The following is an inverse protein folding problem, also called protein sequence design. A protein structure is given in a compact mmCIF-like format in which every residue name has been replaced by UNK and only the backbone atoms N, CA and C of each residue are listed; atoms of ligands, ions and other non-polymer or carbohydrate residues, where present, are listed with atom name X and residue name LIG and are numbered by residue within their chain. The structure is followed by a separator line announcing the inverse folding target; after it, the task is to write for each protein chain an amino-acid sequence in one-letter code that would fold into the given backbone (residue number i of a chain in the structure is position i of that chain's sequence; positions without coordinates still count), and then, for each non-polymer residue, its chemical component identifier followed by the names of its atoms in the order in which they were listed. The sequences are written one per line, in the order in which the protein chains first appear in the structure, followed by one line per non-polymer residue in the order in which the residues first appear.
data_IF_253369897433
#
_entry.id   IF_253369897433
#
_cell.length_a   1.000
_cell.length_b   1.000
_cell.length_c   1.000
_cell.angle_alpha   90.00
_cell.angle_beta   90.00
_cell.angle_gamma   90.00
#
_symmetry.space_group_name_H-M   'P 1'
#
loop_
_entity.id
_entity.type
_entity.pdbx_description
1 polymer ?
#
# COMPACT_ATOMS: atom_id res chain seq x y z
N UNK A 1 10.38 24.24 12.05
CA UNK A 1 8.58 23.82 12.20
C UNK A 1 8.44 22.46 12.85
N UNK A 2 8.02 22.49 14.32
CA UNK A 2 7.74 21.23 15.02
C UNK A 2 6.28 20.59 14.61
N UNK A 3 5.87 19.12 13.88
CA UNK A 3 4.97 18.57 12.90
C UNK A 3 4.38 17.64 14.19
N UNK A 4 3.22 17.34 14.44
CA UNK A 4 2.35 16.82 15.63
C UNK A 4 2.00 15.47 14.55
N UNK A 5 2.38 13.92 14.87
CA UNK A 5 2.00 12.98 14.00
C UNK A 5 1.09 11.86 15.47
N UNK A 6 -0.07 11.45 14.69
CA UNK A 6 -0.80 10.20 14.62
C UNK A 6 0.18 9.06 15.14
N UNK A 7 -0.41 9.00 17.17
CA UNK A 7 -0.12 7.54 17.61
C UNK A 7 -0.99 6.57 17.61
N UNK A 8 -0.17 4.97 17.15
CA UNK A 8 -1.37 4.15 17.40
C UNK A 8 -0.50 2.92 18.35
N UNK A 9 -1.31 2.39 19.14
CA UNK A 9 -1.06 1.21 19.37
C UNK A 9 -0.74 -0.13 19.16
N UNK A 10 -0.98 -0.30 17.75
CA UNK A 10 -0.50 -1.15 16.53
C UNK A 10 -0.35 -1.08 15.37
N UNK A 11 0.08 -1.61 14.36
CA UNK A 11 0.15 -1.60 13.14
C UNK A 11 -1.43 -1.35 12.50
N UNK A 12 -2.05 -2.59 12.93
CA UNK A 12 -3.30 -2.81 12.31
C UNK A 12 -4.70 -1.55 12.89
N UNK A 13 -4.47 -0.65 13.93
CA UNK A 13 -4.90 0.32 13.73
C UNK A 13 -4.87 1.33 12.98
N UNK A 14 -2.98 1.87 13.02
CA UNK A 14 -2.84 2.45 12.19
C UNK A 14 -3.09 2.23 10.64
N UNK A 15 -2.98 1.20 9.86
CA UNK A 15 -3.66 0.62 8.86
C UNK A 15 -5.36 1.07 8.84
N UNK A 16 -6.24 0.51 9.54
CA UNK A 16 -6.96 1.17 9.73
C UNK A 16 -7.60 2.35 9.54
N UNK A 17 -7.11 2.77 10.48
CA UNK A 17 -7.09 4.63 10.16
C UNK A 17 -6.89 5.01 9.13
N UNK A 18 -5.58 4.81 8.42
CA UNK A 18 -5.26 5.03 6.59
C UNK A 18 -6.53 4.72 6.19
N UNK A 19 -6.91 3.64 5.99
CA UNK A 19 -8.08 3.04 5.20
C UNK A 19 -9.58 3.61 5.47
N UNK A 20 -9.13 3.83 6.72
CA UNK A 20 -10.97 4.90 7.50
C UNK A 20 -10.42 6.31 6.20
N UNK A 21 -9.25 6.91 6.49
CA UNK A 21 -9.12 8.20 5.91
C UNK A 21 -9.52 8.08 4.41
N UNK A 22 -8.93 7.12 3.66
CA UNK A 22 -9.05 6.85 2.23
C UNK A 22 -11.10 6.68 1.96
N UNK A 23 -11.64 6.08 2.61
CA UNK A 23 -12.72 5.23 2.40
C UNK A 23 -13.76 6.59 2.70
N UNK A 24 -13.63 7.82 3.86
CA UNK A 24 -14.25 8.49 4.51
C UNK A 24 -14.70 10.07 3.40
N UNK A 25 -13.77 10.11 2.68
CA UNK A 25 -13.00 11.00 1.86
C UNK A 25 -13.73 11.09 0.58
N UNK A 26 -14.26 11.65 -0.50
CA UNK A 26 -14.89 11.42 -1.79
C UNK A 26 -13.61 11.60 -2.89
N UNK A 27 -12.94 12.68 -2.16
CA UNK A 27 -11.38 12.92 -2.96
C UNK A 27 -10.81 11.33 -3.46
N UNK A 28 -11.00 10.68 -2.35
CA UNK A 28 -9.88 9.22 -2.60
C UNK A 28 -10.89 7.41 -3.04
N UNK A 29 -12.24 8.05 -3.75
CA UNK A 29 -12.90 7.40 -4.24
C UNK A 29 -12.54 6.61 -5.26
N UNK A 30 -11.43 6.90 -5.97
CA UNK A 30 -11.17 6.11 -7.14
C UNK A 30 -10.20 5.10 -6.56
N UNK A 31 -9.63 5.78 -5.63
CA UNK A 31 -8.31 5.27 -5.00
C UNK A 31 -9.05 3.52 -4.32
N UNK A 32 -10.14 3.83 -3.78
CA UNK A 32 -10.46 2.59 -3.00
C UNK A 32 -11.64 1.48 -3.96
N UNK A 33 -11.85 1.87 -5.45
CA UNK A 33 -12.21 1.13 -6.52
C UNK A 33 -11.21 0.83 -7.35
N UNK A 34 -10.68 0.99 -6.88
CA UNK A 34 -8.85 0.69 -7.74
C UNK A 34 -8.85 -0.40 -8.04
N UNK A 35 -8.65 -1.33 -9.49
CA UNK A 35 -8.61 -2.81 -9.58
C UNK A 35 -6.85 -3.71 -8.84
N UNK A 36 -5.95 -2.57 -9.44
CA UNK A 36 -4.59 -3.52 -9.01
C UNK A 36 -3.94 -1.91 -8.38
N UNK A 37 -2.50 -2.47 -7.21
CA UNK A 37 -2.45 -1.64 -6.32
C UNK A 37 -1.81 -0.73 -7.61
N UNK A 38 -1.04 -0.72 -8.55
CA UNK A 38 -0.55 0.30 -9.45
C UNK A 38 -1.40 1.17 -9.83
N UNK A 39 -2.93 0.71 -10.11
CA UNK A 39 -4.41 1.39 -10.42
C UNK A 39 -4.42 2.33 -9.31
N UNK A 40 -4.18 1.83 -8.44
CA UNK A 40 -4.37 2.85 -6.66
C UNK A 40 -3.34 3.76 -6.27
N UNK A 41 -1.77 3.79 -6.84
CA UNK A 41 -1.54 4.64 -6.51
C UNK A 41 -1.31 5.73 -7.57
N UNK A 42 -1.56 5.05 -8.99
CA UNK A 42 -1.91 6.43 -9.67
C UNK A 42 -3.59 6.88 -9.33
N UNK A 43 -4.06 6.93 -8.42
CA UNK A 43 -5.33 7.04 -8.56
C UNK A 43 -5.22 8.38 -7.21
N UNK A 44 -4.00 7.42 -5.94
CA UNK A 44 -3.75 8.42 -5.17
C UNK A 44 -2.75 9.16 -5.56
N UNK A 45 -2.02 9.91 -6.42
CA UNK A 45 -1.46 10.94 -7.04
C UNK A 45 -2.46 11.91 -7.79
N UNK A 46 -3.46 11.02 -8.76
CA UNK A 46 -4.21 12.15 -9.17
C UNK A 46 -4.96 12.71 -8.02
N UNK A 47 -5.76 12.16 -6.61
CA UNK A 47 -5.73 12.39 -5.83
C UNK A 47 -5.62 13.85 -4.66
N UNK A 48 -4.37 13.58 -5.15
CA UNK A 48 -3.54 14.73 -4.17
C UNK A 48 -2.93 14.03 -3.08
N UNK A 49 -2.50 13.05 -2.66
CA UNK A 49 -2.39 12.52 -1.45
C UNK A 49 -0.89 12.90 -0.98
N UNK A 50 0.43 12.97 -2.35
CA UNK A 50 1.41 13.68 -1.82
C UNK A 50 1.82 14.99 -2.67
N UNK A 51 2.32 15.72 -2.45
CA UNK A 51 2.04 17.15 -3.59
C UNK A 51 3.62 16.71 -4.65
N UNK A 52 4.47 15.77 -4.34
CA UNK A 52 5.71 15.18 -5.25
C UNK A 52 4.88 14.81 -6.89
N UNK A 53 5.37 15.05 -7.66
CA UNK A 53 5.08 14.67 -9.28
C UNK A 53 5.34 13.25 -9.48
N UNK A 54 6.12 12.70 -8.94
CA UNK A 54 6.98 11.75 -9.06
C UNK A 54 5.86 10.47 -8.08
N UNK A 55 5.55 10.75 -7.09
CA UNK A 55 4.90 9.59 -6.49
C UNK A 55 3.87 8.64 -6.75
N UNK A 56 3.13 8.57 -7.79
CA UNK A 56 2.76 7.33 -7.86
C UNK A 56 4.07 6.52 -8.68
N UNK A 57 4.61 6.95 -9.25
CA UNK A 57 5.90 6.06 -10.05
C UNK A 57 6.90 5.40 -8.73
N UNK A 58 7.05 6.08 -7.56
CA UNK A 58 7.62 5.79 -6.24
C UNK A 58 7.09 4.46 -5.90
N UNK A 59 6.22 4.78 -5.74
CA UNK A 59 5.18 3.46 -4.86
C UNK A 59 4.25 2.33 -5.78
N UNK A 60 4.75 3.04 -7.26
CA UNK A 60 4.52 1.61 -8.58
C UNK A 60 6.18 0.59 -8.32
N UNK A 61 7.38 1.42 -8.60
CA UNK A 61 8.22 0.74 -7.71
C UNK A 61 8.51 -0.67 -6.49
N UNK A 62 7.51 0.46 -5.60
CA UNK A 62 7.33 -0.45 -4.18
C UNK A 62 6.52 -1.42 -4.05
N UNK A 63 5.32 -1.11 -5.14
CA UNK A 63 4.35 -2.39 -5.06
C UNK A 63 5.09 -3.35 -5.76
N UNK A 64 6.08 -3.31 -7.00
CA UNK A 64 6.25 -4.04 -7.69
C UNK A 64 7.85 -5.36 -7.35
N UNK A 65 8.06 -4.20 -5.88
CA UNK A 65 9.57 -5.06 -5.03
C UNK A 65 8.73 -6.15 -4.17
N UNK A 66 7.54 -5.57 -3.92
CA UNK A 66 6.73 -6.31 -2.78
C UNK A 66 5.96 -7.44 -3.53
N UNK A 67 5.38 -7.22 -4.62
CA UNK A 67 5.05 -8.57 -5.53
C UNK A 67 6.04 -9.48 -5.55
N UNK A 68 7.41 -9.07 -6.20
CA UNK A 68 8.58 -10.07 -6.40
C UNK A 68 8.69 -10.80 -4.81
N UNK A 69 8.84 -10.06 -3.81
CA UNK A 69 9.62 -10.69 -2.93
C UNK A 69 8.22 -11.83 -2.42
N UNK A 70 7.12 -11.59 -2.09
CA UNK A 70 5.37 -12.42 -1.66
C UNK A 70 5.81 -13.80 -2.89
N UNK A 71 6.50 -13.70 -4.28
CA UNK A 71 5.89 -14.82 -5.01
C UNK A 71 7.82 -15.50 -4.68
N UNK A 72 8.74 -14.96 -3.84
CA UNK A 72 9.75 -15.10 -3.54
C UNK A 72 9.11 -15.83 -2.16
N UNK A 73 8.68 -15.27 -1.48
CA UNK A 73 8.27 -15.92 -0.18
C UNK A 73 7.32 -17.27 -0.28
N UNK A 74 6.50 -17.39 -0.98
CA UNK A 74 5.52 -18.35 -1.20
C UNK A 74 6.48 -19.38 -1.86
N UNK A 75 7.19 -19.28 -2.64
CA UNK A 75 7.46 -20.43 -3.41
C UNK A 75 8.55 -21.09 -2.75
N UNK A 76 8.94 -20.28 -1.69
CA UNK A 76 10.29 -20.39 -0.45
C UNK A 76 9.15 -21.74 0.16
N UNK A 77 7.98 -21.46 1.01
CA UNK A 77 7.27 -22.31 1.82
C UNK A 77 6.88 -23.62 1.10
N UNK A 78 6.49 -23.27 -0.34
CA UNK A 78 5.90 -24.58 -1.09
C UNK A 78 7.11 -25.35 -1.44
N UNK A 79 8.76 -24.79 -1.31
CA UNK A 79 9.70 -25.96 -1.09
C UNK A 79 9.79 -26.34 -0.20
N UNK A 80 9.56 -26.16 0.84
CA UNK A 80 10.29 -26.76 2.20
C UNK A 80 8.75 -27.13 2.94
N UNK A 81 7.60 -27.20 1.83
CA UNK A 81 7.01 -28.07 2.77
C UNK A 81 6.99 -30.02 1.59
N UNK A 82 7.39 -29.07 0.58
CA UNK A 82 7.65 -30.14 -0.57
C UNK A 82 8.65 -31.23 0.42
N UNK A 83 9.22 -30.38 0.86
CA UNK A 83 10.80 -31.54 1.67
C UNK A 83 10.51 -31.74 2.87
N UNK A 84 10.26 -31.68 3.64
CA UNK A 84 9.01 -32.50 4.77
C UNK A 84 8.53 -33.32 4.74
N UNK A 85 7.91 -33.95 3.57
CA UNK A 85 6.45 -35.05 3.05
C UNK A 85 7.37 -35.26 1.94
#
# INVERSE_FOLDING_TARGET
MKAKFRVYSSYLEALSDYVGLLSKNPRYAAVTNAPSAEQGAQALQNAGYATDPNYARKLTGMIQQLKAMSDKVSKAYSTDLSNLF
#
